data_IF_154804354188
#
_entry.id   IF_154804354188
#
_cell.length_a   1.000
_cell.length_b   1.000
_cell.length_c   1.000
_cell.angle_alpha   90.00
_cell.angle_beta   90.00
_cell.angle_gamma   90.00
#
_symmetry.space_group_name_H-M   'P 1'
#
loop_
_entity.id
_entity.type
_entity.pdbx_description
1 polymer ?
#
# COMPACT_ATOMS: atom_id res chain seq x y z
N UNK A 1 -26.10 -11.78 77.04
CA UNK A 1 -27.08 -12.83 76.48
C UNK A 1 -26.98 -11.59 74.81
N UNK A 2 -26.49 -11.57 73.87
CA UNK A 2 -26.50 -11.29 72.58
C UNK A 2 -26.73 -12.27 71.76
N UNK A 3 -27.87 -12.96 70.95
CA UNK A 3 -28.25 -14.11 70.20
C UNK A 3 -27.41 -13.80 68.67
N UNK A 4 -26.64 -14.19 68.04
CA UNK A 4 -26.67 -14.89 66.70
C UNK A 4 -27.77 -14.90 65.80
N UNK A 5 -27.20 -13.91 64.96
CA UNK A 5 -29.11 -14.63 63.35
C UNK A 5 -27.82 -14.15 62.73
N UNK A 6 -27.42 -15.45 61.86
CA UNK A 6 -27.08 -15.97 60.75
C UNK A 6 -28.48 -15.60 59.59
N UNK A 7 -28.30 -14.83 58.49
CA UNK A 7 -28.91 -15.08 57.24
C UNK A 7 -28.72 -15.97 56.65
N UNK A 8 -29.28 -17.01 55.88
CA UNK A 8 -29.60 -17.72 54.78
C UNK A 8 -29.42 -16.86 53.38
N UNK A 9 -28.80 -16.71 52.33
CA UNK A 9 -29.13 -15.95 51.87
C UNK A 9 -29.79 -17.44 50.43
N UNK A 10 -30.71 -17.95 49.91
CA UNK A 10 -31.64 -18.46 49.37
C UNK A 10 -31.24 -18.15 47.94
N UNK A 11 -30.24 -18.31 47.02
CA UNK A 11 -30.11 -18.26 45.61
C UNK A 11 -30.88 -18.71 44.90
N UNK A 12 -32.28 -17.81 44.52
CA UNK A 12 -33.06 -18.35 43.34
C UNK A 12 -32.39 -18.41 42.06
N UNK A 13 -32.28 -19.95 41.92
CA UNK A 13 -32.07 -19.97 40.44
C UNK A 13 -32.96 -19.69 39.34
N UNK A 14 -32.34 -18.16 39.01
CA UNK A 14 -33.21 -17.78 37.34
C UNK A 14 -32.92 -18.99 36.30
N UNK A 15 -33.92 -19.52 36.46
CA UNK A 15 -33.97 -20.21 35.01
C UNK A 15 -33.76 -19.55 33.88
N UNK A 16 -32.59 -19.29 33.37
CA UNK A 16 -33.16 -18.51 32.05
C UNK A 16 -33.25 -19.52 30.60
N UNK A 17 -34.91 -19.75 30.61
CA UNK A 17 -35.29 -20.22 29.46
C UNK A 17 -34.66 -19.46 28.34
N UNK A 18 -33.42 -19.90 28.12
CA UNK A 18 -32.94 -19.65 27.03
C UNK A 18 -34.01 -20.62 25.69
N UNK A 19 -34.87 -19.23 24.97
CA UNK A 19 -35.82 -19.61 24.11
C UNK A 19 -34.99 -20.22 23.10
N UNK A 20 -34.38 -21.42 22.67
CA UNK A 20 -33.72 -21.47 22.00
C UNK A 20 -34.24 -20.65 20.27
N UNK A 21 -33.50 -19.95 19.72
CA UNK A 21 -34.27 -19.19 18.43
C UNK A 21 -33.79 -20.46 17.45
N UNK A 22 -35.11 -20.39 17.02
CA UNK A 22 -34.67 -21.46 15.83
C UNK A 22 -34.26 -21.05 14.42
N UNK A 23 -33.16 -21.78 14.70
CA UNK A 23 -32.41 -21.64 13.50
C UNK A 23 -32.75 -21.69 12.29
N UNK A 24 -33.24 -20.67 11.36
CA UNK A 24 -33.73 -20.63 10.23
C UNK A 24 -32.58 -21.24 9.03
N UNK A 25 -33.46 -22.32 8.84
CA UNK A 25 -32.54 -23.06 7.54
C UNK A 25 -33.04 -23.08 6.58
N UNK A 26 -32.24 -21.90 4.95
CA UNK A 26 -32.72 -21.95 3.88
C UNK A 26 -31.50 -22.53 2.89
N UNK A 27 -31.99 -23.15 2.10
CA UNK A 27 -31.56 -23.61 0.43
C UNK A 27 -30.95 -22.24 -0.21
N UNK A 28 -30.04 -22.22 0.33
CA UNK A 28 -29.08 -20.81 -0.59
C UNK A 28 -29.05 -21.03 -1.96
N UNK A 29 -29.11 -22.36 -3.02
CA UNK A 29 -29.41 -22.58 -3.98
C UNK A 29 -30.48 -22.20 -4.55
N UNK A 30 -31.67 -21.93 -3.85
CA UNK A 30 -32.77 -21.48 -4.42
C UNK A 30 -33.53 -20.32 -3.48
N UNK A 31 -32.70 -20.34 -2.49
CA UNK A 31 -33.73 -19.42 -1.50
C UNK A 31 -32.88 -18.09 -0.79
N UNK A 32 -33.32 -17.00 -0.52
CA UNK A 32 -32.69 -15.63 0.18
C UNK A 32 -32.80 -15.84 1.46
N UNK A 33 -31.94 -15.65 2.52
CA UNK A 33 -32.57 -15.48 4.00
C UNK A 33 -33.15 -13.97 3.79
N UNK A 34 -34.07 -14.54 4.58
CA UNK A 34 -35.12 -13.01 4.79
C UNK A 34 -34.72 -12.77 6.34
N UNK A 35 -34.18 -11.25 6.16
CA UNK A 35 -33.68 -10.38 8.00
C UNK A 35 -35.19 -9.64 8.11
N UNK A 36 -35.19 -9.62 9.47
CA UNK A 36 -35.71 -8.31 10.29
C UNK A 36 -34.66 -6.76 10.32
N UNK A 37 -35.67 -5.90 10.87
CA UNK A 37 -35.00 -4.43 10.60
C UNK A 37 -33.44 -4.54 12.18
N UNK A 38 -33.15 -5.57 12.69
CA UNK A 38 -32.53 -5.94 13.81
C UNK A 38 -31.16 -7.45 12.75
N UNK A 39 -31.02 -7.44 11.69
CA UNK A 39 -30.72 -8.52 10.72
C UNK A 39 -30.67 -9.71 11.71
N UNK A 40 -31.93 -10.10 12.39
CA UNK A 40 -32.32 -11.58 12.58
C UNK A 40 -32.66 -12.41 11.56
N UNK A 41 -32.35 -13.17 11.18
CA UNK A 41 -32.93 -14.27 9.91
C UNK A 41 -34.13 -14.63 10.43
N UNK A 42 -35.39 -14.28 9.95
CA UNK A 42 -36.94 -14.76 10.22
C UNK A 42 -37.45 -15.65 9.42
N UNK A 43 -36.64 -15.63 7.54
CA UNK A 43 -37.88 -16.60 7.02
C UNK A 43 -36.68 -16.87 6.00
N UNK A 44 -37.23 -17.40 4.91
CA UNK A 44 -36.71 -17.99 3.54
C UNK A 44 -37.74 -17.31 2.35
N UNK A 45 -36.98 -16.57 1.28
CA UNK A 45 -37.73 -17.01 0.22
C UNK A 45 -37.41 -17.20 -0.80
N UNK A 46 -38.37 -17.71 -1.99
CA UNK A 46 -37.62 -18.37 -3.15
C UNK A 46 -36.70 -17.24 -4.31
N UNK A 47 -35.55 -17.51 -4.42
CA UNK A 47 -34.85 -16.53 -5.52
C UNK A 47 -35.68 -16.40 -6.83
N UNK A 48 -36.62 -17.65 -7.31
CA UNK A 48 -37.65 -17.53 -8.50
C UNK A 48 -38.63 -16.37 -8.50
N UNK A 49 -39.01 -16.23 -7.36
CA UNK A 49 -40.15 -15.35 -7.18
C UNK A 49 -39.41 -13.95 -6.26
N UNK A 50 -38.63 -13.80 -6.92
CA UNK A 50 -37.71 -12.11 -6.43
C UNK A 50 -37.01 -12.19 -4.95
N UNK A 51 -37.18 -13.25 -4.22
CA UNK A 51 -36.79 -13.37 -3.14
C UNK A 51 -36.66 -12.76 -2.15
N UNK A 52 -36.39 -11.89 -0.86
CA UNK A 52 -37.40 -11.38 0.05
C UNK A 52 -37.63 -10.18 -0.53
N UNK A 53 -39.08 -9.48 0.06
CA UNK A 53 -39.04 -8.23 0.05
C UNK A 53 -38.33 -6.98 1.00
N UNK A 54 -38.66 -6.21 -0.08
CA UNK A 54 -37.45 -4.93 0.14
C UNK A 54 -38.17 -3.75 1.29
N UNK A 55 -37.61 -3.38 2.23
CA UNK A 55 -37.51 -2.42 2.98
C UNK A 55 -38.58 -1.43 2.38
N UNK A 56 -39.46 -0.79 3.14
CA UNK A 56 -40.32 0.32 2.83
C UNK A 56 -40.06 1.36 1.92
N UNK A 57 -40.15 1.80 1.04
CA UNK A 57 -39.53 2.87 0.17
C UNK A 57 -38.34 2.74 -0.79
N UNK A 58 -38.15 0.94 -1.12
CA UNK A 58 -37.24 0.39 -1.89
C UNK A 58 -37.51 -0.50 -2.55
N UNK A 59 -37.34 -0.58 -4.03
CA UNK A 59 -37.79 -1.66 -4.76
C UNK A 59 -36.17 -2.84 -5.28
N UNK A 60 -37.02 -4.23 -5.92
CA UNK A 60 -35.65 -5.12 -5.94
C UNK A 60 -35.49 -4.60 -7.14
N UNK A 61 -34.06 -5.00 -7.38
CA UNK A 61 -33.70 -4.83 -8.81
C UNK A 61 -32.32 -5.99 -9.25
N UNK A 62 -32.04 -6.07 -10.04
CA UNK A 62 -31.11 -6.74 -10.62
C UNK A 62 -31.10 -8.15 -10.58
N UNK A 63 -32.57 -8.59 -10.45
CA UNK A 63 -32.71 -9.94 -10.06
C UNK A 63 -32.81 -10.57 -11.61
N UNK A 64 -31.53 -11.77 -11.64
CA UNK A 64 -31.48 -13.02 -12.43
C UNK A 64 -31.11 -14.39 -11.69
N UNK A 65 -31.16 -15.51 -12.67
CA UNK A 65 -31.21 -16.49 -12.55
C UNK A 65 -30.27 -16.95 -11.37
N UNK A 66 -30.58 -17.31 -10.31
CA UNK A 66 -29.67 -17.51 -8.69
C UNK A 66 -29.08 -16.68 -8.00
N UNK A 67 -29.76 -15.20 -8.68
CA UNK A 67 -29.47 -13.93 -8.16
C UNK A 67 -30.98 -13.22 -7.38
N UNK A 68 -31.61 -13.40 -6.22
CA UNK A 68 -32.65 -12.47 -6.11
C UNK A 68 -32.72 -11.05 -6.27
N UNK A 69 -31.55 -10.24 -6.63
CA UNK A 69 -31.29 -8.88 -6.77
C UNK A 69 -30.82 -8.28 -5.47
N UNK A 70 -31.18 -7.01 -5.53
CA UNK A 70 -30.74 -6.22 -4.31
C UNK A 70 -31.91 -5.47 -4.01
N UNK A 71 -31.80 -4.74 -2.70
CA UNK A 71 -33.18 -3.42 -2.19
C UNK A 71 -32.01 -2.58 -2.70
N UNK A 72 -33.04 -1.56 -3.55
CA UNK A 72 -32.61 0.19 -3.74
C UNK A 72 -33.57 0.95 -3.80
N UNK A 73 -33.80 2.32 -3.18
CA UNK A 73 -34.64 3.83 -3.87
C UNK A 73 -35.03 3.57 -5.44
N UNK A 74 -34.12 2.79 -6.30
CA UNK A 74 -34.48 3.37 -7.34
C UNK A 74 -33.45 2.12 -7.80
N UNK A 75 -33.98 1.65 -9.45
CA UNK A 75 -33.86 0.55 -10.42
C UNK A 75 -32.89 1.05 -11.83
N UNK A 76 -32.03 1.00 -11.48
CA UNK A 76 -31.17 2.12 -13.04
C UNK A 76 -30.69 0.53 -13.92
N UNK A 77 -30.87 0.77 -15.24
CA UNK A 77 -30.38 -0.37 -15.83
C UNK A 77 -28.76 -0.23 -16.59
N UNK A 78 -28.31 -0.94 -15.38
CA UNK A 78 -26.65 -0.87 -15.68
C UNK A 78 -25.41 -0.91 -16.77
N UNK A 79 -26.92 -0.86 -17.65
CA UNK A 79 -26.15 -0.70 -19.68
C UNK A 79 -26.30 0.42 -19.96
N UNK A 80 -27.11 1.07 -19.78
CA UNK A 80 -27.93 2.15 -20.37
C UNK A 80 -28.25 3.50 -19.39
N UNK A 81 -28.24 3.40 -18.40
CA UNK A 81 -28.80 4.20 -17.35
C UNK A 81 -27.40 4.54 -16.07
N UNK A 82 -27.44 5.86 -15.31
CA UNK A 82 -26.31 6.27 -14.69
C UNK A 82 -27.25 6.16 -13.71
N UNK A 83 -26.66 5.80 -12.03
CA UNK A 83 -27.33 6.11 -10.59
C UNK A 83 -27.07 7.13 -10.27
N UNK A 84 -28.21 8.43 -10.28
CA UNK A 84 -27.80 9.73 -9.72
C UNK A 84 -28.61 9.62 -8.09
N UNK A 85 -27.22 9.98 -7.51
CA UNK A 85 -27.47 10.62 -6.35
C UNK A 85 -27.29 11.83 -6.14
N UNK A 86 -28.49 12.17 -4.87
CA UNK A 86 -28.44 13.17 -4.37
C UNK A 86 -27.77 13.84 -3.48
N UNK A 87 -27.30 14.98 -3.83
CA UNK A 87 -25.98 15.28 -2.87
C UNK A 87 -25.89 16.11 -1.84
N UNK A 88 -27.12 15.75 -1.18
CA UNK A 88 -26.80 15.68 0.46
C UNK A 88 -26.73 14.57 1.28
N UNK A 89 -27.80 13.78 0.73
CA UNK A 89 -28.08 12.24 1.49
C UNK A 89 -27.22 11.20 0.93
N UNK A 90 -26.51 11.48 0.06
CA UNK A 90 -25.65 10.45 -1.03
C UNK A 90 -26.73 9.46 -1.07
N UNK A 91 -27.79 9.39 -1.11
CA UNK A 91 -28.97 8.25 -1.69
C UNK A 91 -29.04 8.22 -3.22
N UNK A 92 -29.29 7.07 -4.17
CA UNK A 92 -29.96 7.27 -5.30
C UNK A 92 -31.49 8.19 -5.54
N UNK A 93 -31.34 8.89 -6.38
CA UNK A 93 -32.42 9.54 -6.14
C UNK A 93 -33.29 9.59 -7.53
N UNK A 94 -32.51 8.95 -8.88
CA UNK A 94 -33.00 8.93 -10.16
C UNK A 94 -32.09 8.51 -11.24
N UNK A 95 -32.68 7.84 -12.04
CA UNK A 95 -31.70 7.33 -13.20
C UNK A 95 -31.55 8.36 -14.28
N UNK A 96 -30.80 8.33 -14.80
CA UNK A 96 -29.87 9.39 -16.67
C UNK A 96 -29.69 7.93 -17.18
N UNK A 97 -30.06 8.59 -18.50
CA UNK A 97 -29.57 7.83 -19.41
C UNK A 97 -28.00 7.98 -20.23
N UNK A 98 -27.13 7.00 -20.25
CA UNK A 98 -25.90 7.07 -20.24
C UNK A 98 -25.93 7.44 -21.98
N UNK A 99 -26.58 7.57 -22.87
CA UNK A 99 -26.31 8.21 -24.03
C UNK A 99 -27.05 9.65 -24.21
N UNK A 100 -27.40 10.13 -22.92
CA UNK A 100 -27.75 11.41 -23.04
C UNK A 100 -27.13 12.61 -22.12
N UNK A 101 -25.74 11.63 -21.67
CA UNK A 101 -24.73 12.36 -20.69
C UNK A 101 -24.94 11.92 -19.69
N UNK A 102 -25.79 10.69 -18.97
CA UNK A 102 -25.64 10.22 -17.62
C UNK A 102 -26.27 11.58 -16.69
N UNK A 103 -26.02 11.56 -15.54
CA UNK A 103 -26.37 12.31 -14.06
C UNK A 103 -25.52 13.49 -14.34
N UNK A 104 -26.46 14.84 -13.66
CA UNK A 104 -26.08 16.02 -14.48
C UNK A 104 -25.13 16.11 -12.78
N UNK A 105 -23.93 17.19 -13.46
CA UNK A 105 -22.82 17.31 -12.43
C UNK A 105 -23.40 18.36 -11.65
N UNK A 106 -22.84 18.34 -10.28
CA UNK A 106 -23.05 19.52 -9.17
C UNK A 106 -22.75 20.87 -9.63
N UNK A 107 -23.24 22.05 -9.09
CA UNK A 107 -23.27 23.57 -9.43
C UNK A 107 -21.60 23.54 -9.56
N UNK A 108 -21.18 23.79 -10.56
CA UNK A 108 -20.12 24.49 -11.04
C UNK A 108 -19.06 23.24 -11.53
N UNK A 109 -19.50 22.38 -11.65
CA UNK A 109 -18.60 21.18 -12.25
C UNK A 109 -19.03 20.83 -13.49
N UNK A 110 -18.22 20.38 -14.11
CA UNK A 110 -18.58 20.16 -15.59
C UNK A 110 -17.84 18.34 -15.60
N UNK A 111 -18.50 17.89 -16.45
CA UNK A 111 -18.30 16.28 -16.98
C UNK A 111 -17.14 15.88 -17.88
N UNK A 112 -16.02 15.32 -17.62
CA UNK A 112 -14.97 14.61 -17.96
C UNK A 112 -14.54 13.46 -17.88
N UNK A 113 -13.68 13.06 -19.19
CA UNK A 113 -13.84 11.82 -19.41
C UNK A 113 -14.45 10.54 -20.15
N UNK A 114 -15.31 11.48 -20.47
CA UNK A 114 -16.65 10.64 -21.46
C UNK A 114 -16.11 10.01 -22.47
N UNK A 115 -16.55 8.54 -22.48
CA UNK A 115 -16.29 7.86 -24.05
C UNK A 115 -17.05 7.13 -24.26
N UNK A 116 -17.15 6.09 -24.88
CA UNK A 116 -17.99 4.81 -25.57
C UNK A 116 -18.21 4.05 -24.51
N UNK A 117 -17.09 4.18 -23.52
CA UNK A 117 -17.71 2.92 -22.77
C UNK A 117 -17.24 3.77 -20.86
N UNK A 118 -17.09 5.11 -20.89
CA UNK A 118 -17.99 6.30 -19.42
C UNK A 118 -18.07 7.03 -19.58
N UNK A 119 -18.89 7.20 -18.67
CA UNK A 119 -20.12 8.48 -18.33
C UNK A 119 -19.17 9.31 -18.24
N UNK A 120 -17.96 9.42 -17.58
CA UNK A 120 -17.15 10.15 -17.08
C UNK A 120 -17.50 10.72 -15.88
N UNK A 121 -16.85 11.80 -15.02
CA UNK A 121 -16.60 11.94 -13.48
C UNK A 121 -17.23 13.82 -13.77
N UNK A 122 -17.48 14.13 -12.65
CA UNK A 122 -17.56 15.40 -12.24
C UNK A 122 -16.67 16.22 -11.98
N UNK A 123 -16.07 17.28 -12.43
CA UNK A 123 -14.87 18.31 -11.77
C UNK A 123 -15.10 19.35 -12.12
N UNK A 124 -14.06 20.26 -11.21
CA UNK A 124 -14.30 21.70 -11.46
C UNK A 124 -13.31 21.92 -13.07
N UNK A 125 -12.90 21.11 -13.29
CA UNK A 125 -12.00 21.47 -14.59
C UNK A 125 -12.04 20.26 -15.17
N UNK A 126 -12.30 19.77 -16.87
CA UNK A 126 -11.25 19.14 -17.50
C UNK A 126 -10.20 18.88 -18.61
N UNK A 127 -8.95 18.45 -18.39
CA UNK A 127 -8.01 18.63 -18.60
C UNK A 127 -7.52 17.19 -19.45
N UNK A 128 -6.87 17.73 -20.55
CA UNK A 128 -6.66 16.64 -21.38
C UNK A 128 -5.71 15.79 -20.86
N UNK A 129 -5.46 14.55 -20.37
CA UNK A 129 -4.51 13.94 -19.33
C UNK A 129 -3.17 14.04 -20.01
N UNK A 130 -3.58 13.36 -21.66
CA UNK A 130 -2.37 13.55 -22.79
C UNK A 130 -2.07 13.94 -23.12
N UNK A 131 -2.02 15.37 -22.78
CA UNK A 131 -2.14 16.97 -23.34
C UNK A 131 -1.68 18.15 -22.55
N UNK A 132 -2.09 18.43 -21.35
CA UNK A 132 -2.41 19.07 -20.08
C UNK A 132 -1.82 18.17 -18.68
N UNK A 133 -1.65 19.19 -18.02
CA UNK A 133 -1.66 18.62 -16.40
C UNK A 133 -2.54 19.35 -15.25
N UNK A 134 -3.05 18.74 -14.72
CA UNK A 134 -4.35 19.51 -13.77
C UNK A 134 -3.58 19.93 -12.46
N UNK A 135 -3.98 21.32 -12.46
CA UNK A 135 -2.84 22.41 -11.48
C UNK A 135 -3.72 23.32 -11.06
N UNK A 136 -2.91 22.28 -8.99
CA UNK A 136 -4.14 23.42 -8.22
C UNK A 136 -3.34 24.41 -7.62
N UNK A 137 -3.75 25.69 -7.58
CA UNK A 137 -3.37 27.04 -7.50
C UNK A 137 -4.08 27.05 -5.72
N UNK A 138 -3.18 26.47 -4.77
CA UNK A 138 -3.29 26.75 -3.62
C UNK A 138 -4.17 28.29 -2.98
N UNK A 139 -3.42 29.18 -3.62
CA UNK A 139 -3.82 30.56 -2.97
C UNK A 139 -5.14 31.07 -3.83
N UNK A 140 -5.49 30.65 -4.82
CA UNK A 140 -6.90 30.92 -5.30
C UNK A 140 -7.93 29.33 -4.77
N UNK A 141 -7.50 28.25 -4.79
CA UNK A 141 -8.50 27.85 -4.32
C UNK A 141 -8.74 26.99 -5.69
N UNK A 142 -8.11 27.25 -6.85
CA UNK A 142 -8.95 26.78 -7.93
C UNK A 142 -7.95 25.69 -8.84
N UNK A 143 -8.28 24.75 -9.84
CA UNK A 143 -7.53 23.79 -10.43
C UNK A 143 -7.76 24.86 -11.76
N UNK A 144 -6.54 24.42 -12.36
CA UNK A 144 -6.27 25.04 -14.05
C UNK A 144 -5.83 23.53 -15.12
N UNK A 145 -6.22 23.79 -16.39
CA UNK A 145 -5.21 22.74 -16.75
C UNK A 145 -3.94 24.00 -17.72
N UNK A 146 -2.64 23.46 -17.62
CA UNK A 146 -1.57 23.85 -18.39
C UNK A 146 -0.95 22.92 -19.14
N UNK A 147 -1.01 23.20 -20.28
CA UNK A 147 -0.26 22.18 -21.23
C UNK A 147 1.20 21.49 -21.21
N UNK A 148 1.30 20.14 -20.92
CA UNK A 148 2.71 19.77 -20.45
C UNK A 148 3.71 20.47 -21.50
N UNK A 149 3.34 20.35 -22.82
CA UNK A 149 4.49 20.99 -23.73
C UNK A 149 5.20 22.37 -23.01
N UNK A 150 3.58 22.95 -22.66
CA UNK A 150 4.77 24.81 -22.06
C UNK A 150 5.22 24.26 -20.24
N UNK A 151 5.64 23.08 -20.03
CA UNK A 151 6.17 22.98 -18.67
C UNK A 151 5.17 22.26 -17.73
N UNK A 152 3.69 22.51 -17.86
CA UNK A 152 3.09 21.43 -16.79
C UNK A 152 2.74 22.77 -15.93
N UNK A 153 2.15 22.06 -14.61
CA UNK A 153 1.64 22.78 -13.31
C UNK A 153 3.18 23.37 -12.78
N UNK A 154 2.88 25.09 -12.75
CA UNK A 154 4.20 25.73 -12.27
C UNK A 154 5.45 25.32 -12.88
N UNK A 155 6.00 26.09 -13.18
CA UNK A 155 7.49 26.01 -13.43
C UNK A 155 7.91 26.02 -12.49
N UNK A 156 9.03 25.41 -12.19
CA UNK A 156 9.97 24.63 -11.34
C UNK A 156 10.38 25.86 -10.50
N UNK A 157 10.53 25.49 -8.89
CA UNK A 157 10.54 26.80 -8.22
C UNK A 157 11.53 27.30 -8.01
N UNK A 158 11.87 28.45 -7.57
CA UNK A 158 13.65 29.03 -8.12
C UNK A 158 14.69 28.16 -7.97
N UNK A 159 15.34 28.21 -9.03
CA UNK A 159 16.48 27.23 -8.91
C UNK A 159 16.69 25.46 -9.20
N UNK A 160 15.32 25.34 -9.56
CA UNK A 160 15.10 24.04 -10.07
C UNK A 160 15.01 23.84 -11.33
N UNK A 161 15.15 22.68 -11.95
CA UNK A 161 15.30 22.69 -13.34
C UNK A 161 14.33 21.35 -13.61
N UNK A 162 13.52 21.30 -14.83
CA UNK A 162 12.38 20.32 -14.49
C UNK A 162 12.61 18.88 -15.40
N UNK A 163 13.54 17.76 -15.09
CA UNK A 163 13.94 16.52 -15.01
C UNK A 163 13.22 15.45 -15.62
N UNK A 164 13.66 14.85 -16.89
CA UNK A 164 12.89 13.26 -17.00
C UNK A 164 11.74 13.78 -17.48
N UNK A 165 11.57 15.05 -18.53
CA UNK A 165 10.34 15.07 -19.36
C UNK A 165 10.55 14.15 -20.42
N UNK A 166 9.42 14.00 -21.17
CA UNK A 166 9.35 13.14 -22.20
C UNK A 166 7.74 13.24 -23.23
N UNK A 167 7.80 13.04 -24.22
CA UNK A 167 6.20 13.48 -24.99
C UNK A 167 5.12 12.56 -23.66
N UNK A 168 5.34 11.56 -23.03
CA UNK A 168 4.42 11.23 -22.00
C UNK A 168 5.14 11.19 -20.84
N UNK A 169 5.87 11.52 -20.16
CA UNK A 169 5.87 11.84 -18.98
C UNK A 169 6.02 13.47 -18.68
N UNK A 170 5.60 14.05 -17.91
CA UNK A 170 5.45 15.57 -17.20
C UNK A 170 6.74 16.17 -16.71
N UNK A 171 7.77 14.76 -16.03
CA UNK A 171 8.84 15.01 -15.81
C UNK A 171 8.53 15.61 -14.23
N UNK A 172 9.65 15.75 -13.67
CA UNK A 172 9.91 16.36 -11.65
C UNK A 172 10.46 17.57 -12.02
N UNK A 173 10.01 18.30 -10.94
CA UNK A 173 10.90 19.82 -10.98
C UNK A 173 12.27 18.81 -9.61
N UNK A 174 13.51 19.07 -10.13
CA UNK A 174 14.79 18.66 -9.06
C UNK A 174 15.72 20.31 -9.22
N UNK A 175 16.61 20.71 -8.99
CA UNK A 175 17.97 21.43 -8.37
C UNK A 175 18.63 20.71 -9.40
N UNK A 176 18.49 19.66 -9.54
CA UNK A 176 19.66 19.29 -10.62
C UNK A 176 19.39 17.97 -11.20
N UNK A 177 19.20 17.80 -12.90
CA UNK A 177 18.90 16.22 -13.29
C UNK A 177 19.91 15.67 -13.85
N UNK A 178 20.22 14.50 -12.59
CA UNK A 178 20.62 13.32 -13.03
C UNK A 178 20.42 12.24 -13.79
N UNK A 179 20.83 11.49 -15.44
CA UNK A 179 20.28 10.18 -15.80
C UNK A 179 20.19 8.76 -14.93
N UNK A 180 18.92 8.79 -14.72
CA UNK A 180 19.07 7.43 -13.47
C UNK A 180 20.07 6.38 -14.67
N UNK A 181 19.82 6.38 -15.77
CA UNK A 181 20.68 4.88 -16.17
C UNK A 181 22.25 5.02 -16.13
N UNK A 182 23.09 6.40 -16.45
CA UNK A 182 24.02 6.71 -16.51
C UNK A 182 25.04 7.36 -15.61
N UNK A 183 24.05 8.01 -14.28
CA UNK A 183 24.86 9.08 -13.10
C UNK A 183 24.14 8.50 -12.13
N UNK A 184 25.03 9.22 -11.06
CA UNK A 184 24.68 8.89 -9.56
C UNK A 184 23.91 10.14 -9.36
N UNK A 185 23.36 10.91 -8.56
CA UNK A 185 22.93 12.02 -7.95
C UNK A 185 23.62 12.34 -6.40
N UNK A 186 24.58 13.24 -6.76
CA UNK A 186 25.64 13.34 -5.70
C UNK A 186 24.90 14.54 -4.67
N UNK A 187 24.92 14.16 -3.31
CA UNK A 187 24.43 15.01 -2.13
C UNK A 187 25.22 15.65 -1.27
N UNK A 188 24.95 16.97 -0.85
CA UNK A 188 26.34 17.19 0.17
C UNK A 188 25.54 16.93 1.90
N UNK A 189 26.39 17.33 2.38
CA UNK A 189 25.85 16.77 4.08
C UNK A 189 24.62 17.44 4.57
N UNK A 190 23.80 17.69 3.90
CA UNK A 190 22.69 18.29 4.34
C UNK A 190 21.14 17.86 3.43
N UNK A 191 21.76 16.45 2.68
CA UNK A 191 20.87 15.92 1.50
C UNK A 191 20.35 16.63 0.36
N UNK A 192 21.36 17.72 0.45
CA UNK A 192 20.69 18.62 -1.08
C UNK A 192 21.66 18.22 -2.72
N UNK A 193 20.75 17.36 -3.47
CA UNK A 193 21.44 17.43 -4.62
C UNK A 193 22.49 18.34 -5.19
N UNK A 194 23.71 18.16 -5.29
CA UNK A 194 24.79 19.28 -6.14
C UNK A 194 25.34 18.92 -7.39
N UNK A 195 25.41 17.41 -7.67
CA UNK A 195 26.00 17.50 -8.66
C UNK A 195 25.77 15.93 -9.38
N UNK A 196 25.98 15.82 -10.36
CA UNK A 196 25.84 14.40 -11.09
C UNK A 196 26.97 13.99 -11.33
N UNK A 197 27.10 12.16 -11.31
CA UNK A 197 28.42 11.54 -10.98
C UNK A 197 28.41 10.37 -12.19
N UNK A 198 29.07 10.00 -13.33
CA UNK A 198 28.84 8.78 -13.91
C UNK A 198 28.90 7.52 -12.91
N UNK A 199 27.72 6.21 -12.78
CA UNK A 199 27.94 5.29 -12.34
C UNK A 199 29.36 4.41 -11.65
N UNK A 200 30.35 4.92 -12.47
CA UNK A 200 31.30 3.53 -12.90
C UNK A 200 31.99 4.35 -12.01
N UNK A 201 32.37 6.04 -11.73
CA UNK A 201 33.05 6.78 -11.25
C UNK A 201 32.46 7.28 -9.74
N UNK A 202 31.17 6.84 -9.65
CA UNK A 202 30.00 7.53 -8.17
C UNK A 202 30.50 8.84 -7.77
N UNK A 203 30.05 9.17 -6.69
CA UNK A 203 29.75 10.67 -5.97
C UNK A 203 31.28 10.70 -5.20
N UNK A 204 31.79 11.77 -4.90
CA UNK A 204 33.29 12.11 -4.21
C UNK A 204 32.93 11.61 -3.08
N UNK A 205 33.88 10.59 -2.16
CA UNK A 205 33.34 10.11 -0.99
C UNK A 205 34.40 11.62 -0.07
N UNK A 206 33.79 11.68 1.05
CA UNK A 206 34.32 12.81 2.22
C UNK A 206 35.34 12.34 2.67
N UNK A 207 36.38 13.14 3.37
CA UNK A 207 37.81 13.39 3.85
C UNK A 207 37.66 12.03 4.80
N UNK A 208 38.75 10.75 4.15
CA UNK A 208 39.34 10.19 5.67
C UNK A 208 37.88 8.61 4.72
N UNK A 209 37.48 8.86 3.52
CA UNK A 209 36.32 7.52 3.38
C UNK A 209 37.09 7.12 1.69
N UNK A 210 37.02 5.83 1.56
CA UNK A 210 37.06 5.48 0.36
C UNK A 210 35.64 4.75 -0.38
N UNK A 211 35.81 4.90 -2.01
CA UNK A 211 34.38 4.15 -2.35
C UNK A 211 34.46 2.48 -2.37
N UNK A 212 33.76 1.90 -1.73
CA UNK A 212 33.97 0.58 -1.89
C UNK A 212 32.63 -0.49 -2.35
N UNK A 213 32.48 -1.39 -2.87
CA UNK A 213 31.93 -2.32 -3.25
C UNK A 213 31.55 -2.00 -4.91
N UNK A 214 31.90 -1.07 -5.06
CA UNK A 214 32.03 -0.84 -6.50
C UNK A 214 31.84 -1.64 -7.63
N UNK A 215 30.94 -1.99 -8.60
CA UNK A 215 30.12 -3.05 -9.63
C UNK A 215 29.33 -2.53 -10.85
N UNK A 216 29.63 -3.25 -11.67
CA UNK A 216 28.67 -2.73 -12.88
C UNK A 216 27.37 -2.90 -12.59
N UNK A 217 27.36 -1.23 -12.85
CA UNK A 217 25.67 -1.06 -11.93
C UNK A 217 25.46 -0.28 -10.94
N UNK A 218 26.78 -0.54 -10.41
CA UNK A 218 26.41 -0.04 -8.58
C UNK A 218 27.66 0.75 -7.89
N UNK A 219 27.55 2.03 -7.86
CA UNK A 219 28.30 3.01 -7.54
C UNK A 219 29.24 2.93 -6.42
N UNK A 220 29.05 1.80 -5.56
CA UNK A 220 29.75 1.80 -4.47
C UNK A 220 29.14 2.43 -3.15
N UNK A 221 29.58 2.59 -2.01
CA UNK A 221 29.18 3.23 -1.08
C UNK A 221 30.67 3.87 -0.31
N UNK A 222 30.71 5.07 0.22
CA UNK A 222 31.69 5.43 0.72
C UNK A 222 31.87 5.00 2.34
N UNK A 223 32.99 4.60 2.44
CA UNK A 223 33.34 3.67 3.95
C UNK A 223 34.69 4.51 3.99
N UNK A 224 34.86 4.27 5.82
CA UNK A 224 36.15 4.48 6.01
C UNK A 224 37.38 3.46 6.20
N UNK A 225 36.95 2.28 5.65
CA UNK A 225 37.47 0.72 5.34
C UNK A 225 36.29 -0.08 4.55
N UNK A 226 37.30 -0.26 3.12
CA UNK A 226 36.93 -0.87 2.18
C UNK A 226 37.37 -2.69 2.69
N UNK A 227 36.70 -3.35 2.58
CA UNK A 227 37.10 -5.16 3.02
C UNK A 227 36.12 -5.78 1.29
N UNK A 228 36.89 -6.72 0.90
CA UNK A 228 36.81 -7.09 -0.19
C UNK A 228 35.66 -8.53 0.33
N UNK A 229 34.67 -8.48 0.17
CA UNK A 229 33.33 -8.93 0.74
C UNK A 229 33.38 -10.38 0.19
N UNK A 230 34.31 -10.87 -0.97
CA UNK A 230 34.50 -12.42 -1.01
C UNK A 230 35.40 -12.88 -0.36
N UNK A 231 36.92 -12.06 0.48
CA UNK A 231 37.60 -13.08 0.87
C UNK A 231 37.93 -12.73 1.77
N UNK A 232 37.14 -11.16 2.34
CA UNK A 232 37.58 -10.26 4.03
C UNK A 232 36.49 -10.10 4.66
N UNK A 233 36.70 -10.25 6.40
CA UNK A 233 35.30 -10.16 7.15
C UNK A 233 35.76 -8.40 7.65
N UNK A 234 34.82 -7.66 7.85
CA UNK A 234 35.16 -6.43 8.31
C UNK A 234 35.15 -6.69 9.74
N UNK A 235 36.32 -5.96 10.85
CA UNK A 235 36.15 -6.44 12.41
C UNK A 235 36.09 -4.92 12.61
N UNK A 236 35.08 -5.06 13.87
CA UNK A 236 34.44 -3.76 14.43
C UNK A 236 35.38 -3.87 15.64
N UNK A 237 35.28 -2.42 16.11
CA UNK A 237 35.54 -2.10 18.15
C UNK A 237 34.22 -2.77 18.46
N UNK A 238 34.48 -2.36 19.99
CA UNK A 238 33.23 -2.58 20.51
C UNK A 238 31.98 -1.78 20.29
N UNK A 239 32.46 -0.64 19.98
CA UNK A 239 31.24 0.76 19.56
C UNK A 239 30.84 0.51 18.13
N UNK A 240 30.94 -1.09 17.57
CA UNK A 240 30.53 -0.70 16.09
C UNK A 240 31.18 0.06 15.03
N UNK A 241 32.44 0.36 15.47
CA UNK A 241 32.82 1.08 14.42
C UNK A 241 34.09 0.36 13.29
N UNK A 242 34.11 -0.09 11.87
CA UNK A 242 34.89 -0.76 11.34
C UNK A 242 36.99 -0.48 12.10
N UNK A 243 37.09 -1.39 12.11
CA UNK A 243 38.71 -1.57 11.99
C UNK A 243 39.44 -1.49 11.11
N UNK A 244 39.29 -2.75 10.94
CA UNK A 244 40.33 -3.20 9.98
C UNK A 244 39.43 -4.67 8.92
N UNK A 245 40.08 -4.93 7.66
CA UNK A 245 39.66 -6.21 6.60
C UNK A 245 40.37 -7.35 7.57
N UNK A 246 39.82 -8.66 7.74
CA UNK A 246 40.88 -10.10 7.83
C UNK A 246 40.08 -10.87 7.35
N UNK A 247 41.52 -11.19 6.30
CA UNK A 247 40.90 -12.46 5.31
C UNK A 247 40.78 -13.97 6.26
N UNK A 248 39.49 -14.51 5.43
CA UNK A 248 38.44 -15.35 5.20
C UNK A 248 39.99 -16.34 5.28
N UNK A 249 40.92 -16.83 5.04
CA UNK A 249 41.95 -17.63 5.14
C UNK A 249 42.77 -17.68 6.44
N UNK A 250 42.19 -16.50 7.08
CA UNK A 250 43.62 -16.30 8.09
C UNK A 250 42.41 -16.59 9.75
N UNK A 251 41.14 -17.41 9.40
CA UNK A 251 40.37 -17.10 10.08
C UNK A 251 38.87 -16.17 10.34
N UNK A 252 39.41 -15.10 9.45
CA UNK A 252 38.56 -13.78 9.66
C UNK A 252 38.53 -12.75 10.65
N UNK A 253 37.87 -12.10 11.56
CA UNK A 253 38.41 -11.31 13.05
C UNK A 253 38.58 -11.95 13.72
N UNK A 254 39.06 -11.89 15.10
CA UNK A 254 39.42 -12.75 16.32
C UNK A 254 38.23 -12.79 16.87
N UNK A 255 37.87 -13.76 17.40
CA UNK A 255 36.75 -13.59 18.83
C UNK A 255 36.97 -13.22 19.48
N UNK A 256 35.71 -12.34 20.50
CA UNK A 256 35.67 -11.59 21.99
C UNK A 256 36.89 -12.84 22.86
N UNK A 257 37.52 -12.59 23.76
CA UNK A 257 37.54 -13.16 25.35
C UNK A 257 37.18 -14.21 25.44
N UNK A 258 37.66 -15.56 25.54
CA UNK A 258 37.04 -16.70 26.06
C UNK A 258 36.05 -17.22 24.57
N UNK A 259 35.70 -16.48 23.78
CA UNK A 259 35.07 -17.35 22.47
C UNK A 259 36.31 -17.82 21.13
N UNK A 260 36.03 -18.98 20.82
CA UNK A 260 36.51 -19.16 19.74
C UNK A 260 36.07 -19.59 18.25
N UNK A 261 36.38 -19.21 17.19
CA UNK A 261 36.00 -19.11 15.73
C UNK A 261 36.01 -20.69 15.38
N UNK A 262 34.32 -20.49 15.37
CA UNK A 262 33.78 -21.98 14.66
C UNK A 262 33.29 -21.94 13.39
N UNK A 263 33.18 -23.16 12.61
CA UNK A 263 33.04 -23.14 10.88
C UNK A 263 33.54 -22.38 10.29
N UNK A 264 34.94 -21.60 10.81
CA UNK A 264 35.41 -21.12 9.48
C UNK A 264 35.75 -21.71 8.43
N UNK A 265 36.05 -20.99 7.28
CA UNK A 265 36.31 -22.03 6.31
C UNK A 265 36.82 -20.83 4.85
N UNK A 266 37.74 -21.23 4.38
CA UNK A 266 38.07 -19.77 2.80
C UNK A 266 37.37 -19.25 2.51
N UNK A 267 35.77 -19.70 2.39
CA UNK A 267 34.81 -18.75 1.67
C UNK A 267 33.79 -18.13 3.02
N UNK A 268 33.53 -18.59 4.38
CA UNK A 268 32.99 -18.17 5.51
C UNK A 268 33.60 -17.47 6.40
N UNK A 269 33.96 -16.38 7.19
CA UNK A 269 34.49 -16.14 8.09
C UNK A 269 34.40 -17.00 9.31
N UNK A 270 33.02 -17.84 9.50
CA UNK A 270 32.82 -18.39 10.59
C UNK A 270 32.16 -17.64 11.88
N UNK A 271 31.77 -18.04 12.68
CA UNK A 271 31.30 -17.57 13.66
C UNK A 271 31.87 -17.62 15.12
N UNK A 272 31.75 -16.78 16.49
CA UNK A 272 32.47 -16.97 17.68
C UNK A 272 32.02 -17.54 18.33
N UNK A 273 32.05 -18.45 19.44
CA UNK A 273 30.95 -19.49 19.98
C UNK A 273 31.42 -19.42 21.57
N UNK A 274 31.26 -19.88 22.85
CA UNK A 274 31.85 -20.47 24.14
C UNK A 274 32.19 -21.49 23.63
N UNK A 275 31.69 -22.42 22.61
CA UNK A 275 31.51 -23.56 21.97
C UNK A 275 31.47 -23.87 20.69
N UNK A 276 32.00 -24.58 19.81
CA UNK A 276 32.18 -24.79 18.55
C UNK A 276 30.82 -26.64 18.82
N UNK A 277 30.13 -26.38 18.64
CA UNK A 277 29.18 -27.09 18.14
C UNK A 277 29.69 -28.04 16.25
N UNK A 278 30.11 -29.15 17.10
CA UNK A 278 30.41 -29.99 15.30
C UNK A 278 29.00 -30.08 15.07
N UNK A 279 28.47 -29.58 14.45
CA UNK A 279 27.38 -30.14 13.74
C UNK A 279 27.64 -31.13 12.00
N UNK A 280 29.03 -31.51 12.34
CA UNK A 280 29.36 -32.52 11.47
C UNK A 280 29.24 -33.88 11.74
N UNK A 281 29.10 -34.35 13.13
CA UNK A 281 28.97 -35.32 13.50
C UNK A 281 27.64 -36.33 13.74
N UNK A 282 26.69 -35.56 13.94
CA UNK A 282 25.18 -36.22 13.46
C UNK A 282 24.27 -35.92 12.70
N UNK A 283 24.58 -36.85 11.20
CA UNK A 283 23.91 -36.67 10.39
C UNK A 283 22.21 -37.23 10.66
N UNK A 284 21.50 -36.32 10.70
CA UNK A 284 20.23 -35.39 10.33
C UNK A 284 19.73 -34.04 10.87
N UNK A 285 20.15 -33.28 9.95
CA UNK A 285 19.02 -31.90 10.36
C UNK A 285 18.41 -31.72 9.12
N UNK A 286 16.87 -32.02 9.59
CA UNK A 286 16.02 -31.58 8.40
C UNK A 286 15.67 -30.55 8.24
N UNK A 287 16.26 -29.83 7.53
CA UNK A 287 15.86 -28.74 6.99
C UNK A 287 14.55 -28.45 6.48
N UNK A 288 13.86 -28.79 7.00
CA UNK A 288 11.74 -28.21 6.33
C UNK A 288 11.99 -26.91 6.49
N UNK A 289 11.88 -26.07 5.38
CA UNK A 289 11.58 -24.88 5.20
C UNK A 289 9.74 -24.98 5.13
#
# INVERSE_FOLDING_TARGET
MIFTSFQIFTIASVFLIHCAASEVKCDLATQEICYDENFYPVSCANITDGGCDCPRGEVKCGAFKGYAGYCTPVCCDFLSEDTCYNETTSEPSFCAKISEGGCPCPTDQIRCGVSDFSIGYCTDVCCDWATEETCYNATAGTTTCVPIIEGGCNGCKNGQIKCGETAQNPGYCADICCDPLTEETCYDENLNARSCAPIEEGCPCPEGKSRCGAFEGFPGLCSSLCCDSLSEETCYDESWQPLYCAKFSDGGCPCPVNQTKCGANKFDPGYCADVCCDLVTEGKMNYRY
#
